data_IF_982006018883
#
_entry.id   IF_982006018883
#
_cell.length_a   1.000
_cell.length_b   1.000
_cell.length_c   1.000
_cell.angle_alpha   90.00
_cell.angle_beta   90.00
_cell.angle_gamma   90.00
#
_symmetry.space_group_name_H-M   'P 1'
#
loop_
_entity.id
_entity.type
_entity.pdbx_description
1 polymer ?
#
# COMPACT_ATOMS: atom_id res chain seq x y z
N UNK A 1 -17.15 -32.62 16.40
CA UNK A 1 -15.90 -32.32 16.40
C UNK A 1 -15.39 -31.01 15.63
N UNK A 2 -15.38 -29.91 16.27
CA UNK A 2 -14.95 -28.53 16.32
C UNK A 2 -13.77 -28.50 15.45
N UNK A 3 -13.45 -27.99 14.16
CA UNK A 3 -12.42 -28.36 13.67
C UNK A 3 -11.46 -26.68 14.56
N UNK A 4 -10.83 -26.79 15.49
CA UNK A 4 -10.07 -25.67 15.55
C UNK A 4 -9.67 -25.16 14.73
N UNK A 5 -9.79 -23.60 13.97
CA UNK A 5 -9.05 -22.83 12.76
C UNK A 5 -7.94 -21.95 13.50
N UNK A 6 -6.54 -23.16 13.85
CA UNK A 6 -5.50 -22.53 13.70
C UNK A 6 -5.23 -21.06 13.25
N UNK A 7 -5.35 -20.19 13.71
CA UNK A 7 -5.01 -18.56 12.82
C UNK A 7 -3.45 -18.58 12.93
N UNK A 8 -3.35 -19.07 11.75
CA UNK A 8 -1.62 -18.97 11.51
C UNK A 8 -1.52 -17.21 10.95
N UNK A 9 -1.20 -16.87 11.91
CA UNK A 9 -0.57 -15.16 11.54
C UNK A 9 0.38 -14.93 9.91
N UNK A 10 0.23 -14.50 9.18
CA UNK A 10 0.82 -14.24 8.06
C UNK A 10 2.04 -13.78 8.34
N UNK A 11 2.99 -14.42 8.12
CA UNK A 11 4.38 -13.19 8.62
C UNK A 11 5.06 -12.73 6.83
N UNK A 12 5.37 -11.91 6.80
CA UNK A 12 5.47 -10.83 5.47
C UNK A 12 7.18 -10.42 6.00
N UNK A 13 8.23 -11.86 5.22
CA UNK A 13 10.06 -11.35 5.64
C UNK A 13 10.42 -11.12 4.22
N UNK A 14 11.24 -10.29 4.48
CA UNK A 14 11.86 -9.12 3.62
C UNK A 14 13.04 -8.63 3.63
N UNK A 15 14.12 -8.02 3.04
CA UNK A 15 14.90 -7.64 3.52
C UNK A 15 15.24 -6.04 3.52
N UNK A 16 16.32 -5.70 4.97
CA UNK A 16 16.34 -4.69 4.54
C UNK A 16 16.34 -3.56 3.50
N UNK A 17 16.77 -3.94 2.29
CA UNK A 17 16.72 -2.90 0.81
C UNK A 17 15.40 -3.52 0.41
N UNK A 18 14.25 -3.31 0.39
CA UNK A 18 12.67 -3.40 0.05
C UNK A 18 12.08 -2.24 0.12
N UNK A 19 11.58 -2.16 -1.17
CA UNK A 19 10.64 -1.32 -1.21
C UNK A 19 9.06 -2.39 -1.35
N UNK A 20 8.56 -2.20 -0.22
CA UNK A 20 7.10 -2.62 0.38
C UNK A 20 6.11 -1.16 0.13
N UNK A 21 5.25 -1.92 -0.81
CA UNK A 21 4.45 -1.20 -1.92
C UNK A 21 2.88 -1.61 -1.48
N UNK A 22 2.01 -0.80 -0.49
CA UNK A 22 0.70 -1.07 -0.38
C UNK A 22 -0.31 -1.10 -1.41
N UNK A 23 -1.12 -1.59 -1.65
CA UNK A 23 -1.98 -1.73 -2.73
C UNK A 23 -3.64 -2.05 -2.23
N UNK A 24 -4.55 -1.43 -2.43
CA UNK A 24 -5.88 -1.63 -2.48
C UNK A 24 -6.81 -0.11 -2.02
N UNK A 25 -7.82 -0.64 -2.44
CA UNK A 25 -8.88 0.43 -2.37
C UNK A 25 -9.31 1.31 -1.18
N UNK A 26 -9.80 2.32 -0.95
CA UNK A 26 -9.98 3.58 -0.13
C UNK A 26 -10.49 2.71 0.89
N UNK A 27 -10.59 2.42 2.49
CA UNK A 27 -10.95 2.32 3.42
C UNK A 27 -10.32 0.90 3.99
N UNK A 28 -9.58 0.32 2.81
CA UNK A 28 -8.99 -1.44 3.36
C UNK A 28 -8.34 -1.37 4.40
N UNK A 29 -7.74 0.06 4.85
CA UNK A 29 -6.93 -0.51 6.39
C UNK A 29 -5.59 -0.08 6.33
N UNK A 30 -4.82 0.04 4.65
CA UNK A 30 -3.45 0.24 4.35
C UNK A 30 -2.58 0.79 5.45
N UNK A 31 -3.39 2.77 5.36
CA UNK A 31 -2.51 3.29 6.52
C UNK A 31 -2.21 3.17 7.84
N UNK A 32 -3.10 2.20 8.20
CA UNK A 32 -3.50 1.77 9.96
C UNK A 32 -2.86 0.52 10.13
N UNK A 33 -2.44 -0.20 8.68
CA UNK A 33 -1.50 -1.24 8.98
C UNK A 33 -0.05 -0.69 9.04
N UNK A 34 0.15 -0.08 8.12
CA UNK A 34 1.40 0.72 8.24
C UNK A 34 1.97 1.47 9.55
N UNK A 35 1.05 2.35 9.56
CA UNK A 35 1.13 3.08 11.29
C UNK A 35 1.63 1.94 12.08
N UNK A 36 0.70 1.15 12.42
CA UNK A 36 0.81 0.05 13.47
C UNK A 36 1.67 -0.67 13.10
N UNK A 37 2.92 -0.83 12.42
CA UNK A 37 3.62 -1.62 12.38
C UNK A 37 5.37 -1.27 11.67
N UNK A 38 5.46 -0.18 11.31
CA UNK A 38 6.54 1.11 10.73
C UNK A 38 6.36 2.11 11.47
N UNK A 39 7.59 2.30 11.31
CA UNK A 39 7.99 4.06 11.53
C UNK A 39 7.39 5.39 10.85
N UNK A 40 6.79 6.08 11.42
CA UNK A 40 6.80 6.99 10.60
C UNK A 40 7.53 7.49 9.31
N UNK A 41 8.58 7.29 10.02
CA UNK A 41 9.61 8.26 9.06
C UNK A 41 9.89 6.84 8.17
N UNK A 42 9.78 5.90 8.18
CA UNK A 42 9.57 5.07 7.02
C UNK A 42 8.65 4.82 6.09
N UNK A 43 7.80 5.35 6.30
CA UNK A 43 6.55 5.42 5.65
C UNK A 43 5.83 6.37 4.59
N UNK A 44 6.25 6.58 2.83
CA UNK A 44 6.12 7.75 2.41
C UNK A 44 3.99 7.35 1.61
N UNK A 45 3.24 8.28 2.59
CA UNK A 45 1.96 8.62 1.99
C UNK A 45 2.13 9.27 0.81
N UNK A 46 1.20 8.94 0.18
CA UNK A 46 0.52 10.42 -1.00
C UNK A 46 -0.60 11.45 -0.10
N UNK A 47 -1.20 10.98 0.56
CA UNK A 47 -1.84 11.74 1.56
C UNK A 47 -1.43 12.42 2.53
N UNK A 48 -0.12 12.93 2.70
CA UNK A 48 0.84 12.68 3.42
C UNK A 48 1.60 14.17 2.65
N UNK A 49 2.05 13.52 1.33
CA UNK A 49 3.07 14.13 0.45
C UNK A 49 1.76 15.70 0.08
N UNK A 50 0.34 15.20 -0.35
CA UNK A 50 -0.64 16.12 -0.73
C UNK A 50 -0.97 17.04 0.20
N UNK A 51 -1.12 16.96 2.03
CA UNK A 51 -1.41 17.64 2.88
C UNK A 51 -0.25 18.93 2.64
N UNK A 52 1.04 18.01 2.49
CA UNK A 52 2.53 18.67 2.45
C UNK A 52 2.53 20.01 1.47
N UNK A 53 1.72 20.10 0.40
CA UNK A 53 1.26 20.56 -0.94
C UNK A 53 0.61 21.88 -0.35
N UNK A 54 -0.33 21.70 -0.28
CA UNK A 54 -1.50 22.21 0.03
C UNK A 54 -2.32 22.30 0.81
N UNK A 55 -2.16 21.92 2.07
CA UNK A 55 -2.59 22.40 3.29
C UNK A 55 -3.71 21.11 3.28
N UNK A 56 -4.20 20.14 1.96
CA UNK A 56 -5.22 19.66 1.96
C UNK A 56 -5.24 18.34 1.24
N UNK A 57 -5.29 17.45 1.86
CA UNK A 57 -5.12 15.93 1.38
C UNK A 57 -6.46 15.75 0.57
N UNK A 58 -7.20 16.58 0.46
CA UNK A 58 -8.80 15.68 -0.52
C UNK A 58 -8.57 16.99 -2.11
N UNK A 59 -7.57 18.23 -2.11
CA UNK A 59 -7.36 18.57 -3.40
C UNK A 59 -6.82 17.72 -4.10
N UNK A 60 -7.64 17.16 -5.27
CA UNK A 60 -7.27 16.70 -6.16
C UNK A 60 -6.33 17.29 -7.18
N UNK A 61 -6.87 18.47 -7.59
CA UNK A 61 -6.46 19.37 -8.47
C UNK A 61 -4.43 19.62 -8.13
N UNK A 62 -3.95 18.80 -6.95
CA UNK A 62 -2.61 19.30 -7.47
C UNK A 62 -1.85 17.58 -7.08
N UNK A 63 -2.70 16.64 -7.62
CA UNK A 63 -2.19 15.43 -7.55
C UNK A 63 -0.80 14.87 -8.03
N UNK A 64 -0.40 16.19 -9.73
CA UNK A 64 0.33 15.68 -10.71
C UNK A 64 1.76 15.83 -9.03
N UNK A 65 1.85 16.91 -8.34
CA UNK A 65 2.57 17.74 -7.66
C UNK A 65 2.78 16.79 -6.81
N UNK A 66 1.47 16.22 -5.94
CA UNK A 66 1.99 14.89 -5.06
C UNK A 66 2.36 13.71 -4.94
N UNK A 67 2.65 13.21 -6.33
CA UNK A 67 2.86 11.75 -7.08
C UNK A 67 4.28 12.44 -7.19
N UNK A 68 4.72 13.53 -7.84
CA UNK A 68 5.73 14.18 -8.10
C UNK A 68 6.67 14.00 -6.77
N UNK A 69 6.71 14.33 -5.41
CA UNK A 69 6.76 14.56 -4.25
C UNK A 69 6.83 13.30 -3.83
N UNK A 70 6.07 12.54 -3.95
CA UNK A 70 5.61 10.95 -3.14
C UNK A 70 6.68 10.34 -3.90
N UNK A 71 7.14 9.96 -5.42
CA UNK A 71 8.12 9.13 -6.33
C UNK A 71 9.69 9.90 -5.79
N UNK A 72 9.79 11.09 -5.77
CA UNK A 72 10.96 11.89 -5.36
C UNK A 72 11.68 11.18 -3.82
N UNK A 73 10.63 11.23 -2.69
CA UNK A 73 10.98 10.99 -1.16
C UNK A 73 11.31 9.56 -1.65
N UNK A 74 10.49 8.91 -2.24
CA UNK A 74 10.99 7.03 -2.61
C UNK A 74 12.72 6.66 -2.83
N UNK A 75 12.28 7.67 -4.04
CA UNK A 75 14.00 7.95 -4.81
C UNK A 75 15.09 7.96 -4.02
N UNK A 76 15.39 8.72 -3.20
CA UNK A 76 16.15 9.49 -1.68
C UNK A 76 16.17 8.50 -1.11
N UNK A 77 15.11 8.17 -0.08
CA UNK A 77 15.23 6.79 0.42
C UNK A 77 15.57 5.17 0.18
N UNK A 78 15.57 5.10 -0.99
CA UNK A 78 16.46 4.01 -1.66
C UNK A 78 17.58 4.35 -1.99
N UNK A 79 17.78 5.39 -2.52
CA UNK A 79 19.45 5.92 -2.78
C UNK A 79 20.18 5.99 -1.28
N UNK A 80 19.48 6.08 -0.48
CA UNK A 80 20.35 6.10 0.90
C UNK A 80 20.42 5.33 2.04
N UNK A 81 19.86 3.52 0.37
CA UNK A 81 19.87 2.56 1.58
C UNK A 81 18.74 1.99 2.45
N UNK A 82 17.42 3.03 2.86
CA UNK A 82 16.59 2.67 3.95
C UNK A 82 15.03 1.85 2.77
N UNK A 83 14.83 0.77 4.31
CA UNK A 83 13.53 0.17 4.00
C UNK A 83 12.68 1.38 3.64
N UNK A 84 11.82 1.29 2.70
CA UNK A 84 10.70 2.30 2.74
C UNK A 84 9.26 1.46 2.08
N UNK A 85 8.27 2.18 2.70
CA UNK A 85 7.19 1.67 2.44
C UNK A 85 5.90 2.54 1.98
N UNK A 86 5.20 2.53 0.58
CA UNK A 86 4.95 2.91 -0.19
C UNK A 86 3.26 3.09 -0.30
N UNK A 87 2.86 4.03 0.64
CA UNK A 87 1.55 3.67 1.13
C UNK A 87 0.40 4.66 0.10
N UNK A 88 -0.07 4.17 -0.95
CA UNK A 88 -1.30 5.15 -1.91
C UNK A 88 -2.30 3.65 -1.83
N UNK A 89 -2.96 4.37 -2.93
CA UNK A 89 -4.24 3.16 -3.48
C UNK A 89 -3.22 1.83 -4.33
N UNK A 90 -2.12 2.65 -5.04
CA UNK A 90 -1.25 1.26 -5.81
C UNK A 90 -2.09 0.79 -7.03
N UNK A 91 -3.55 1.29 -7.37
CA UNK A 91 -4.97 0.28 -7.91
C UNK A 91 -4.24 0.17 -9.53
N UNK A 92 -4.23 1.44 -9.90
CA UNK A 92 -3.35 1.79 -11.46
C UNK A 92 -2.47 1.41 -12.00
N UNK A 93 -2.04 0.41 -12.86
CA UNK A 93 -0.78 -0.31 -13.35
C UNK A 93 0.26 0.18 -13.32
N UNK A 94 0.48 1.56 -14.35
CA UNK A 94 1.05 2.63 -14.55
C UNK A 94 2.06 2.87 -12.81
N UNK A 95 0.84 2.89 -11.76
CA UNK A 95 1.66 3.33 -10.66
C UNK A 95 2.42 2.43 -9.79
N UNK A 96 1.77 0.90 -9.72
CA UNK A 96 2.62 -0.08 -9.73
C UNK A 96 4.04 -0.53 -10.67
N UNK A 97 3.79 -0.16 -11.44
CA UNK A 97 5.15 -0.17 -12.85
C UNK A 97 6.00 0.58 -12.31
N UNK A 98 5.88 2.07 -11.92
CA UNK A 98 6.87 3.25 -11.90
C UNK A 98 7.30 2.91 -10.21
N UNK A 99 6.86 1.94 -9.29
CA UNK A 99 7.40 1.71 -8.02
C UNK A 99 8.29 0.91 -8.45
N UNK A 100 7.58 -0.03 -9.06
CA UNK A 100 8.77 -1.40 -9.36
C UNK A 100 10.26 -1.21 -10.09
N UNK A 101 9.89 -0.37 -11.07
CA UNK A 101 10.90 0.42 -11.62
C UNK A 101 12.04 1.02 -11.15
N UNK A 102 11.15 1.97 -9.96
CA UNK A 102 12.19 2.44 -8.75
C UNK A 102 12.89 1.32 -7.71
N UNK A 103 12.38 0.47 -7.50
CA UNK A 103 12.70 -0.38 -6.93
C UNK A 103 14.11 -1.15 -7.61
N UNK A 104 13.68 -1.89 -8.72
CA UNK A 104 14.55 -2.12 -9.64
C UNK A 104 16.07 -0.90 -9.95
N UNK A 105 15.85 0.24 -10.37
CA UNK A 105 16.72 1.03 -10.20
C UNK A 105 18.18 1.27 -9.09
N UNK A 106 17.33 0.59 -7.87
CA UNK A 106 18.35 0.70 -6.76
C UNK A 106 18.80 -0.58 -5.95
N UNK A 107 18.53 -1.62 -6.77
CA UNK A 107 18.39 -3.05 -6.50
C UNK A 107 18.33 -3.35 -4.99
N UNK A 108 16.61 -2.73 -5.18
CA UNK A 108 15.68 -3.23 -3.99
C UNK A 108 14.95 -4.15 -4.49
N UNK A 109 14.18 -4.89 -3.35
CA UNK A 109 13.55 -6.19 -3.64
C UNK A 109 11.65 -5.44 -3.66
N UNK A 110 11.30 -5.15 -4.40
CA UNK A 110 9.99 -5.07 -4.85
C UNK A 110 8.75 -6.06 -4.13
N UNK A 111 8.22 -5.79 -3.06
CA UNK A 111 7.08 -6.34 -2.45
C UNK A 111 6.22 -5.80 -2.78
N UNK A 112 4.61 -6.53 -3.05
CA UNK A 112 3.26 -6.10 -3.40
C UNK A 112 2.77 -6.41 -2.62
N UNK A 113 2.20 -5.62 -1.41
CA UNK A 113 1.08 -6.21 -0.13
C UNK A 113 -0.62 -5.83 -0.88
N UNK A 114 -1.06 -6.71 -1.55
CA UNK A 114 -2.04 -6.32 -1.71
C UNK A 114 -3.61 -6.35 -1.01
N UNK A 115 -4.55 -5.39 -0.25
CA UNK A 115 -5.41 -5.68 0.48
C UNK A 115 -6.90 -6.03 -0.21
N UNK A 116 -7.04 -7.06 -0.45
CA UNK A 116 -8.47 -7.71 -1.18
C UNK A 116 -9.55 -7.99 0.49
N UNK A 117 -9.96 -6.52 0.52
CA UNK A 117 -11.14 -6.15 1.33
C UNK A 117 -12.07 -6.07 0.40
N UNK A 118 -13.49 -6.66 0.79
CA UNK A 118 -15.06 -6.30 -0.05
C UNK A 118 -15.37 -4.84 -0.07
N UNK A 119 -16.08 -4.52 -1.17
CA UNK A 119 -16.51 -3.63 -1.32
C UNK A 119 -17.06 -2.41 -0.18
N UNK A 120 -18.23 -3.55 0.58
CA UNK A 120 -18.95 -3.51 1.30
C UNK A 120 -18.54 -3.01 2.59
N UNK A 121 -17.30 -3.42 3.19
CA UNK A 121 -16.61 -3.14 4.07
C UNK A 121 -15.92 -1.76 4.02
N UNK A 122 -15.25 -1.81 2.20
CA UNK A 122 -14.36 -0.12 2.20
C UNK A 122 -15.35 0.98 2.54
N UNK A 123 -16.82 0.53 2.13
CA UNK A 123 -17.91 1.93 2.24
C UNK A 123 -18.65 2.42 3.72
N UNK A 124 -18.76 1.13 4.30
CA UNK A 124 -19.01 1.37 5.73
C UNK A 124 -18.19 2.13 6.64
N UNK A 125 -16.32 1.83 6.50
CA UNK A 125 -15.58 2.41 6.60
C UNK A 125 -15.44 3.88 6.61
N UNK A 126 -15.49 4.14 5.11
CA UNK A 126 -15.58 5.53 4.92
C UNK A 126 -16.64 6.04 5.52
N UNK A 127 -17.92 5.55 5.31
CA UNK A 127 -18.86 6.34 6.33
C UNK A 127 -18.86 6.83 7.83
N UNK A 128 -17.83 5.89 8.07
CA UNK A 128 -17.40 6.50 9.49
C UNK A 128 -16.57 7.02 9.79
N UNK A 129 -15.31 7.93 8.36
CA UNK A 129 -14.57 8.38 8.29
C UNK A 129 -15.16 10.26 8.86
N UNK A 130 -13.52 11.10 9.52
CA UNK A 130 -13.57 11.88 9.38
C UNK A 130 -13.42 12.67 8.14
N UNK A 131 -12.76 12.34 7.17
CA UNK A 131 -12.28 12.43 5.68
C UNK A 131 -12.66 11.23 5.11
N UNK A 132 -14.03 11.45 4.72
CA UNK A 132 -14.29 10.95 3.40
C UNK A 132 -14.22 10.72 1.71
N UNK A 133 -14.44 9.83 0.95
CA UNK A 133 -13.55 10.00 -0.08
C UNK A 133 -15.63 9.80 -0.57
N UNK A 134 -15.52 10.29 -2.39
CA UNK A 134 -16.76 10.26 -3.16
C UNK A 134 -17.01 8.80 -3.00
N UNK A 135 -18.36 8.18 -2.98
CA UNK A 135 -18.70 7.27 -2.77
C UNK A 135 -18.53 6.47 -4.29
N UNK A 136 -18.86 7.16 -5.23
CA UNK A 136 -18.22 6.12 -6.66
C UNK A 136 -17.22 5.91 -6.50
N UNK A 137 -15.80 6.44 -6.20
CA UNK A 137 -14.37 6.19 -5.94
C UNK A 137 -14.06 4.83 -5.45
N UNK A 138 -15.05 4.13 -4.38
CA UNK A 138 -14.70 2.99 -3.63
C UNK A 138 -15.36 1.72 -4.58
N UNK A 139 -16.82 1.80 -5.36
CA UNK A 139 -16.81 0.92 -6.36
C UNK A 139 -15.71 0.77 -7.67
N UNK A 140 -15.09 1.86 -7.95
CA UNK A 140 -14.34 2.01 -8.71
C UNK A 140 -12.72 1.63 -8.60
N UNK A 141 -12.36 1.40 -7.40
CA UNK A 141 -11.40 0.82 -6.92
C UNK A 141 -11.78 -0.45 -6.67
N UNK A 142 -12.24 -1.00 -5.90
CA UNK A 142 -13.04 -2.82 -6.24
C UNK A 142 -13.03 -3.27 -7.33
N UNK A 143 -13.42 -2.14 -8.74
CA UNK A 143 -13.09 -3.23 -9.77
C UNK A 143 -11.67 -3.18 -10.14
N UNK A 144 -10.82 -1.92 -10.02
CA UNK A 144 -9.83 -2.17 -10.58
C UNK A 144 -8.41 -2.96 -9.55
N UNK A 145 -9.06 -3.18 -8.45
CA UNK A 145 -8.48 -4.54 -7.34
C UNK A 145 -8.69 -5.75 -8.20
N UNK A 146 -9.78 -6.35 -8.07
CA UNK A 146 -10.38 -7.47 -9.14
C UNK A 146 -9.18 -7.19 -10.35
N UNK A 147 -8.80 -6.71 -11.33
CA UNK A 147 -7.85 -6.42 -12.38
C UNK A 147 -6.57 -6.39 -11.86
N UNK A 148 -6.35 -5.80 -10.69
CA UNK A 148 -4.72 -5.93 -9.63
C UNK A 148 -4.75 -7.86 -9.71
N UNK A 149 -5.27 -7.78 -8.81
CA UNK A 149 -5.33 -9.53 -8.59
C UNK A 149 -5.25 -10.65 -9.85
N UNK A 150 -5.63 -10.34 -10.75
CA UNK A 150 -5.47 -11.28 -12.41
C UNK A 150 -4.02 -10.74 -12.40
N UNK A 151 -3.65 -8.97 -12.53
CA UNK A 151 -2.18 -9.16 -13.35
C UNK A 151 -1.28 -8.64 -12.53
N UNK A 152 -0.88 -8.49 -11.39
CA UNK A 152 -0.29 -8.35 -10.07
C UNK A 152 1.25 -9.58 -10.35
N UNK A 153 0.43 -10.64 -11.04
CA UNK A 153 1.70 -11.86 -10.92
C UNK A 153 2.48 -11.74 -12.08
N UNK A 154 2.49 -10.86 -13.17
CA UNK A 154 3.18 -10.67 -14.37
C UNK A 154 3.19 -9.30 -14.77
N UNK A 155 3.38 -8.50 -13.66
CA UNK A 155 3.84 -7.44 -13.19
C UNK A 155 5.80 -7.47 -12.74
N UNK A 156 6.29 -8.75 -12.51
CA UNK A 156 7.49 -8.85 -12.46
C UNK A 156 8.27 -8.61 -10.66
N UNK A 157 6.93 -8.35 -10.02
CA UNK A 157 7.15 -8.55 -8.21
C UNK A 157 7.87 -9.51 -8.07
N UNK A 158 8.86 -9.19 -6.78
CA UNK A 158 9.87 -10.22 -6.44
C UNK A 158 9.05 -11.23 -5.23
N UNK A 159 7.97 -10.53 -4.81
CA UNK A 159 7.00 -10.80 -3.69
C UNK A 159 5.48 -10.44 -3.75
N UNK A 160 4.49 -11.07 -3.70
CA UNK A 160 2.95 -10.71 -3.47
C UNK A 160 2.98 -10.97 -2.29
N UNK A 161 1.95 -10.18 -2.20
CA UNK A 161 0.86 -10.89 -0.78
C UNK A 161 -0.04 -10.27 -0.65
N UNK A 162 -1.19 -11.17 -0.76
CA UNK A 162 -2.64 -10.65 -0.66
C UNK A 162 -3.45 -10.60 0.86
N UNK A 163 -4.31 -10.09 1.39
CA UNK A 163 -4.02 -10.09 2.49
C UNK A 163 -5.69 -9.77 2.60
N UNK A 164 -6.63 -10.95 3.03
CA UNK A 164 -7.73 -10.57 3.41
C UNK A 164 -7.99 -10.12 4.47
N UNK A 165 -9.66 -9.65 4.57
CA UNK A 165 -9.91 -8.68 5.35
C UNK A 165 -9.31 -9.26 6.86
N UNK A 166 -9.77 -10.55 7.28
CA UNK A 166 -9.64 -11.49 8.53
C UNK A 166 -8.27 -11.35 8.90
N UNK A 167 -7.06 -11.45 7.85
CA UNK A 167 -5.75 -11.62 7.78
C UNK A 167 -4.41 -10.39 7.99
N UNK A 168 -5.37 -9.11 8.20
CA UNK A 168 -4.49 -7.88 8.12
C UNK A 168 -4.23 -7.55 9.47
N UNK A 169 -5.16 -7.77 10.41
CA UNK A 169 -4.80 -7.43 11.70
C UNK A 169 -3.42 -8.63 12.06
N UNK A 170 -3.52 -9.73 11.99
CA UNK A 170 -2.69 -10.75 12.44
C UNK A 170 -1.43 -10.76 11.59
N UNK A 171 -1.72 -10.03 10.77
CA UNK A 171 -0.32 -9.82 9.26
C UNK A 171 0.75 -9.62 10.28
N UNK A 172 1.96 -10.07 10.24
CA UNK A 172 3.36 -9.38 10.64
C UNK A 172 4.35 -8.90 9.99
N UNK A 173 5.04 -8.27 9.76
CA UNK A 173 6.18 -7.99 8.83
C UNK A 173 7.75 -7.82 9.29
N UNK A 174 8.35 -9.24 9.25
CA UNK A 174 9.71 -8.86 9.56
C UNK A 174 11.09 -8.44 8.75
N UNK A 175 11.71 -7.17 8.82
CA UNK A 175 12.21 -6.51 7.72
C UNK A 175 13.80 -7.94 8.67
N UNK A 176 14.69 -8.36 8.17
CA UNK A 176 15.35 -9.67 8.08
C UNK A 176 17.20 -8.10 8.57
N UNK A 177 17.78 -8.50 9.48
CA UNK A 177 18.79 -7.78 9.67
C UNK A 177 20.03 -8.58 8.99
N UNK A 178 20.43 -8.47 7.86
CA UNK A 178 21.35 -8.73 7.00
C UNK A 178 22.82 -7.71 7.19
#
# INVERSE_FOLDING_TARGET
>A
MQKANKFMSTIIKVPRRTLLVLCGPAGSGKSTFADQRFRASTIVSSDHCRELICDDVTNQQVNRDTFDLFYYIINKRMYNGRFTVADSTALQEEARHRLHELARRHGYLACLVIFNVPEATCLQRNQGRERKVEEYVIPYHAKLLQQTLLDASNEGWDQIHVLEEGDIRDTRVEIEVR
#
